data_IF_330668019137
#
_entry.id   IF_330668019137
#
_cell.length_a   1.000
_cell.length_b   1.000
_cell.length_c   1.000
_cell.angle_alpha   90.00
_cell.angle_beta   90.00
_cell.angle_gamma   90.00
#
_symmetry.space_group_name_H-M   'P 1'
#
loop_
_entity.id
_entity.type
_entity.pdbx_description
1 polymer ?
#
# COMPACT_ATOMS: atom_id res chain seq x y z
N UNK A 1 -29.25 55.07 35.96
CA UNK A 1 -28.19 55.04 37.06
C UNK A 1 -28.20 53.13 37.15
N UNK A 2 -26.97 52.88 37.33
CA UNK A 2 -26.19 51.33 37.40
C UNK A 2 -27.29 49.80 36.98
N UNK A 3 -27.08 49.49 35.75
CA UNK A 3 -26.80 48.43 35.53
C UNK A 3 -26.38 47.02 36.30
N UNK A 4 -26.84 46.71 37.04
CA UNK A 4 -25.83 45.49 37.76
C UNK A 4 -26.42 43.79 37.03
N UNK A 5 -24.75 43.35 36.10
CA UNK A 5 -24.82 42.00 35.56
C UNK A 5 -24.84 41.15 37.07
N UNK A 6 -25.57 39.83 36.47
CA UNK A 6 -25.07 38.83 37.31
C UNK A 6 -25.19 37.38 36.39
N UNK A 7 -24.33 37.14 36.43
CA UNK A 7 -23.66 35.82 35.25
C UNK A 7 -24.61 34.58 35.98
N UNK A 8 -25.09 33.86 35.06
CA UNK A 8 -25.28 32.66 35.67
C UNK A 8 -25.70 30.66 34.51
N UNK A 9 -24.56 30.34 34.84
CA UNK A 9 -24.03 29.14 34.47
C UNK A 9 -24.91 28.38 32.89
N UNK A 10 -24.33 28.34 32.18
CA UNK A 10 -24.14 27.57 30.50
C UNK A 10 -23.70 26.15 30.97
N UNK A 11 -24.71 25.30 31.41
CA UNK A 11 -24.16 23.64 31.85
C UNK A 11 -23.64 23.01 30.38
N UNK A 12 -22.40 23.42 29.75
CA UNK A 12 -21.76 22.78 28.89
C UNK A 12 -22.13 21.02 29.69
N UNK A 13 -22.83 20.07 28.68
CA UNK A 13 -23.02 18.87 29.39
C UNK A 13 -22.15 17.99 28.47
N UNK A 14 -20.94 18.36 28.95
CA UNK A 14 -19.36 16.73 28.41
C UNK A 14 -20.30 15.71 28.40
N UNK A 15 -21.06 15.16 27.55
CA UNK A 15 -21.56 13.64 27.34
C UNK A 15 -21.38 13.15 25.78
N UNK A 16 -20.01 12.80 25.75
CA UNK A 16 -19.65 11.76 24.71
C UNK A 16 -18.26 11.88 24.03
N UNK A 17 -17.27 12.22 24.96
CA UNK A 17 -16.44 11.47 24.93
C UNK A 17 -16.23 9.76 24.46
N UNK A 18 -17.06 9.27 23.40
CA UNK A 18 -16.50 8.45 23.34
C UNK A 18 -15.23 8.13 23.13
N UNK A 19 -14.53 7.25 24.17
CA UNK A 19 -13.03 7.23 24.20
C UNK A 19 -12.34 6.61 23.00
N UNK A 20 -11.99 7.42 21.99
CA UNK A 20 -11.41 7.46 20.99
C UNK A 20 -10.29 6.82 21.35
N UNK A 21 -9.79 5.67 21.77
CA UNK A 21 -8.89 4.66 21.76
C UNK A 21 -7.75 5.30 20.60
N UNK A 22 -6.64 5.83 21.00
CA UNK A 22 -6.07 6.49 19.66
C UNK A 22 -5.36 5.08 19.41
N UNK A 23 -5.53 5.11 17.97
CA UNK A 23 -5.33 4.12 17.22
C UNK A 23 -3.55 3.71 17.27
N UNK A 24 -3.27 2.84 18.26
CA UNK A 24 -1.98 2.85 18.20
C UNK A 24 -1.36 2.52 17.40
N UNK A 25 -0.43 3.86 16.88
CA UNK A 25 0.74 3.66 15.93
C UNK A 25 1.58 2.96 16.15
N UNK A 26 1.04 1.36 14.83
CA UNK A 26 2.55 0.37 14.98
C UNK A 26 3.93 0.67 15.20
N UNK A 27 4.62 -0.25 16.13
CA UNK A 27 5.84 0.27 15.74
C UNK A 27 6.74 -0.03 14.80
N UNK A 28 7.67 0.47 14.19
CA UNK A 28 8.48 0.67 12.85
C UNK A 28 8.20 -0.55 12.31
N UNK A 29 8.84 -1.23 13.12
CA UNK A 29 8.89 -2.92 13.05
C UNK A 29 7.28 -3.77 12.80
N UNK A 30 6.89 -3.37 13.74
CA UNK A 30 5.71 -4.19 13.07
C UNK A 30 4.75 -3.35 11.56
N UNK A 31 5.09 -2.31 11.29
CA UNK A 31 4.64 -1.70 9.82
C UNK A 31 4.88 -2.36 8.97
N UNK A 32 6.50 -2.61 8.93
CA UNK A 32 8.06 -3.12 8.21
C UNK A 32 7.32 -4.94 7.70
N UNK A 33 7.45 -5.23 9.43
CA UNK A 33 6.52 -7.54 8.93
C UNK A 33 5.37 -6.82 8.69
N UNK A 34 4.47 -6.07 8.39
CA UNK A 34 3.24 -6.61 7.92
C UNK A 34 3.67 -5.84 6.11
N UNK A 35 4.79 -4.62 6.10
CA UNK A 35 4.49 -4.45 4.70
C UNK A 35 5.48 -5.71 4.26
N UNK A 36 6.30 -6.69 4.98
CA UNK A 36 7.24 -7.85 4.16
C UNK A 36 5.96 -8.97 4.18
N UNK A 37 4.97 -9.32 4.61
CA UNK A 37 3.91 -10.15 4.60
C UNK A 37 3.19 -9.83 3.49
N UNK A 38 2.75 -8.25 3.21
CA UNK A 38 1.76 -8.04 2.06
C UNK A 38 2.50 -8.38 0.46
N UNK A 39 4.11 -7.87 0.20
CA UNK A 39 5.06 -7.84 -0.14
C UNK A 39 5.38 -9.35 -0.62
N UNK A 40 5.70 -10.43 -0.07
CA UNK A 40 5.70 -12.23 0.24
C UNK A 40 4.33 -12.56 -1.12
N UNK A 41 3.06 -11.63 -0.51
CA UNK A 41 1.97 -12.30 -1.39
C UNK A 41 1.72 -11.84 -2.61
N UNK A 42 2.05 -10.82 -2.34
CA UNK A 42 2.03 -10.20 -4.02
C UNK A 42 2.88 -10.77 -4.65
N UNK A 43 4.23 -10.89 -4.79
CA UNK A 43 5.30 -11.46 -5.27
C UNK A 43 5.13 -12.60 -5.45
N UNK A 44 4.29 -13.80 -4.89
CA UNK A 44 4.11 -14.81 -4.73
C UNK A 44 2.72 -15.34 -6.06
N UNK A 45 1.63 -13.87 -6.31
CA UNK A 45 0.69 -14.16 -6.85
C UNK A 45 1.51 -13.43 -8.54
N UNK A 46 2.31 -12.75 -8.39
CA UNK A 46 2.62 -12.29 -9.48
C UNK A 46 3.44 -13.35 -10.24
N UNK A 47 4.08 -14.49 -10.10
CA UNK A 47 4.42 -15.85 -10.27
C UNK A 47 3.94 -16.33 -11.30
N UNK A 48 2.21 -16.50 -10.75
CA UNK A 48 1.30 -17.51 -10.67
C UNK A 48 1.20 -17.26 -12.41
N UNK A 49 1.08 -18.70 -12.65
CA UNK A 49 1.46 -18.35 -14.67
C UNK A 49 0.04 -18.95 -15.04
N UNK A 50 -1.47 -19.27 -14.48
CA UNK A 50 -2.36 -19.61 -15.05
C UNK A 50 -3.19 -18.37 -14.46
N UNK A 51 -3.71 -17.51 -15.83
CA UNK A 51 -4.75 -16.92 -16.00
C UNK A 51 -5.53 -16.79 -14.59
N UNK A 52 -6.26 -17.68 -14.62
CA UNK A 52 -7.59 -17.94 -13.75
C UNK A 52 -6.99 -17.35 -12.44
N UNK A 53 -5.72 -18.52 -12.43
CA UNK A 53 -5.20 -18.66 -10.44
C UNK A 53 -5.15 -17.37 -10.31
N UNK A 54 -4.24 -16.44 -11.01
CA UNK A 54 -3.53 -15.29 -10.93
C UNK A 54 -4.46 -14.23 -10.63
N UNK A 55 -5.43 -14.21 -11.60
CA UNK A 55 -6.75 -13.29 -10.71
C UNK A 55 -7.18 -13.25 -9.76
N UNK A 56 -7.53 -14.68 -8.98
CA UNK A 56 -7.77 -15.08 -7.80
C UNK A 56 -6.78 -14.13 -6.81
N UNK A 57 -5.28 -14.85 -7.01
CA UNK A 57 -4.18 -15.16 -5.75
C UNK A 57 -4.02 -13.19 -5.74
N UNK A 58 -3.98 -12.19 -7.13
CA UNK A 58 -3.84 -10.77 -7.08
C UNK A 58 -4.50 -10.05 -6.25
N UNK A 59 -5.91 -10.52 -6.78
CA UNK A 59 -6.63 -9.53 -5.92
C UNK A 59 -6.97 -10.08 -4.63
N UNK A 60 -6.55 -11.17 -4.03
CA UNK A 60 -6.59 -11.21 -2.50
C UNK A 60 -5.16 -11.38 -1.82
N UNK A 61 -4.20 -11.18 -2.40
CA UNK A 61 -2.94 -10.57 -2.04
C UNK A 61 -2.70 -9.19 -1.99
N UNK A 62 -3.46 -8.61 -2.58
CA UNK A 62 -3.41 -7.17 -2.58
C UNK A 62 -4.71 -6.23 -1.76
N UNK A 63 -5.28 -7.39 -1.14
CA UNK A 63 -6.48 -6.98 -0.04
C UNK A 63 -5.50 -6.48 1.17
N UNK A 64 -6.07 -5.23 1.64
CA UNK A 64 -5.42 -4.56 2.78
C UNK A 64 -4.40 -3.67 2.94
N UNK A 65 -3.97 -3.69 1.25
CA UNK A 65 -2.50 -3.38 1.37
C UNK A 65 -2.35 -1.62 1.62
N UNK A 66 -3.56 -1.19 0.70
CA UNK A 66 -4.09 -0.09 1.18
C UNK A 66 -4.18 0.49 2.54
N UNK A 67 -4.71 -0.34 3.39
CA UNK A 67 -4.78 -0.08 4.82
C UNK A 67 -3.41 -0.21 5.47
N UNK A 68 -2.71 -0.93 5.24
CA UNK A 68 -0.88 -1.40 6.21
C UNK A 68 -0.51 -0.05 5.79
N UNK A 69 -0.37 0.79 3.98
CA UNK A 69 0.39 1.41 3.79
C UNK A 69 -0.82 3.01 4.27
N UNK A 70 -1.40 3.17 4.52
CA UNK A 70 -2.19 4.13 5.18
C UNK A 70 -2.32 4.88 6.27
N UNK A 71 -2.40 3.59 7.15
CA UNK A 71 -1.96 3.91 8.50
C UNK A 71 -1.06 4.18 8.94
N UNK A 72 0.03 3.70 8.41
CA UNK A 72 1.60 3.76 8.91
C UNK A 72 2.39 5.04 7.80
N UNK A 73 1.57 5.90 6.94
CA UNK A 73 2.02 6.19 5.77
C UNK A 73 3.60 7.15 5.83
N UNK A 74 3.23 7.61 7.12
CA UNK A 74 4.90 8.37 7.40
C UNK A 74 5.91 7.80 7.76
N UNK A 75 6.03 6.54 7.77
CA UNK A 75 7.09 5.49 8.26
C UNK A 75 7.14 4.74 7.31
N UNK A 76 6.52 4.74 5.84
CA UNK A 76 6.85 4.51 4.33
C UNK A 76 7.60 5.67 3.59
N UNK A 77 8.82 5.00 2.91
CA UNK A 77 9.55 5.93 2.21
C UNK A 77 8.41 5.65 0.65
N UNK A 78 8.62 6.40 -0.02
CA UNK A 78 7.99 6.25 -1.59
C UNK A 78 7.86 4.99 -2.31
N UNK A 79 9.22 4.04 -2.33
CA UNK A 79 9.15 3.16 -2.73
C UNK A 79 8.16 1.86 -1.86
N UNK A 80 8.45 2.07 -0.70
CA UNK A 80 7.31 0.78 0.41
C UNK A 80 6.11 1.87 0.07
N UNK A 81 5.42 3.21 -0.09
CA UNK A 81 4.36 3.39 -0.70
C UNK A 81 4.01 2.93 -1.83
N UNK A 82 5.01 2.40 -2.66
CA UNK A 82 4.50 2.22 -4.06
C UNK A 82 3.95 0.86 -4.11
N UNK A 83 3.48 0.19 -3.40
CA UNK A 83 3.12 -1.21 -3.15
C UNK A 83 1.71 -0.86 -3.47
N UNK A 84 1.04 -0.05 -3.04
CA UNK A 84 -0.57 0.09 -3.56
C UNK A 84 -0.51 0.41 -4.92
N UNK A 85 0.59 1.07 -5.88
CA UNK A 85 0.41 1.05 -7.35
C UNK A 85 1.19 -0.17 -7.61
N UNK A 86 1.44 -0.89 -7.09
CA UNK A 86 1.84 -2.59 -7.88
C UNK A 86 1.01 -3.00 -7.85
N UNK A 87 -0.45 -2.79 -6.88
CA UNK A 87 -1.77 -3.23 -6.58
C UNK A 87 -3.23 -3.07 -7.75
N UNK A 88 -2.44 -1.90 -7.91
CA UNK A 88 -3.91 -1.18 -8.95
C UNK A 88 -3.07 -1.51 -10.79
N UNK A 89 -1.83 -1.81 -10.36
CA UNK A 89 -1.63 -2.23 -12.13
C UNK A 89 -1.62 -4.14 -12.18
N UNK A 90 -1.13 -4.52 -11.06
CA UNK A 90 -1.61 -6.44 -11.06
C UNK A 90 -2.83 -6.67 -11.07
N UNK A 91 -3.69 -5.63 -10.14
CA UNK A 91 -5.29 -6.34 -10.34
C UNK A 91 -6.28 -5.92 -11.62
N UNK A 92 -5.72 -5.19 -12.64
CA UNK A 92 -5.96 -4.74 -13.55
C UNK A 92 -6.03 -5.52 -14.79
N UNK A 93 -4.86 -6.40 -14.76
CA UNK A 93 -4.58 -7.75 -15.32
C UNK A 93 -3.97 -7.43 -16.73
N UNK A 94 -3.32 -6.59 -16.49
CA UNK A 94 -1.89 -5.82 -17.67
C UNK A 94 -1.46 -6.97 -17.80
N UNK A 95 -0.80 -7.94 -17.34
CA UNK A 95 0.00 -9.42 -17.75
C UNK A 95 -0.75 -10.51 -18.58
N UNK A 96 -2.40 -10.30 -18.80
CA UNK A 96 -3.14 -11.20 -19.45
C UNK A 96 -4.34 -10.30 -20.07
N UNK A 97 -4.31 -9.31 -19.93
CA UNK A 97 -5.47 -8.26 -20.59
C UNK A 97 -4.95 -8.12 -21.69
N UNK A 98 -6.07 -7.59 -22.70
CA UNK A 98 -5.93 -7.74 -24.01
C UNK A 98 -5.63 -5.60 -24.33
N UNK A 99 -5.76 -5.09 -23.20
CA UNK A 99 -5.13 -3.42 -23.26
C UNK A 99 -4.36 -2.92 -22.59
N UNK A 100 -3.05 -3.91 -22.81
CA UNK A 100 -1.39 -3.94 -22.28
C UNK A 100 -1.08 -2.04 -22.14
N UNK A 101 -1.34 -2.07 -23.57
CA UNK A 101 -0.85 -0.94 -24.12
C UNK A 101 -1.09 0.62 -22.78
N UNK A 102 -2.48 0.38 -22.49
CA UNK A 102 -2.77 1.03 -21.48
C UNK A 102 -2.40 1.72 -20.35
N UNK A 103 -1.76 0.34 -19.98
CA UNK A 103 -0.87 0.35 -18.83
C UNK A 103 0.56 0.87 -18.52
N UNK A 104 1.40 0.46 -19.68
CA UNK A 104 2.83 0.23 -19.91
C UNK A 104 3.22 1.44 -18.85
N UNK A 105 2.58 2.73 -19.12
CA UNK A 105 3.42 3.59 -18.26
C UNK A 105 3.04 3.92 -16.95
N UNK A 106 1.72 3.37 -16.31
CA UNK A 106 1.84 2.57 -14.60
C UNK A 106 3.00 1.87 -14.23
N UNK A 107 2.91 0.65 -14.81
CA UNK A 107 3.50 -0.22 -14.62
C UNK A 107 5.30 0.32 -14.71
N UNK A 108 5.79 0.57 -15.65
CA UNK A 108 6.64 0.98 -15.68
C UNK A 108 7.47 2.30 -14.54
N UNK A 109 6.57 3.06 -14.09
CA UNK A 109 6.57 3.86 -12.70
C UNK A 109 6.60 3.24 -11.68
N UNK A 110 5.55 2.39 -11.49
CA UNK A 110 5.46 1.45 -10.17
C UNK A 110 6.67 0.42 -10.28
N UNK A 111 7.17 0.23 -11.25
CA UNK A 111 8.60 -0.99 -11.60
C UNK A 111 9.58 -0.11 -10.85
N UNK A 112 9.91 1.22 -11.19
CA UNK A 112 11.27 2.02 -11.26
C UNK A 112 11.09 2.46 -9.74
N UNK A 113 9.55 2.74 -9.14
CA UNK A 113 9.64 3.55 -8.02
C UNK A 113 9.77 2.45 -7.31
N UNK A 114 9.41 0.99 -6.79
CA UNK A 114 9.24 0.10 -6.11
C UNK A 114 11.05 -0.99 -6.27
N UNK A 115 11.49 -0.81 -7.21
CA UNK A 115 12.61 -1.34 -7.65
C UNK A 115 13.92 -0.23 -7.35
N UNK A 116 13.47 0.79 -6.68
CA UNK A 116 14.67 1.80 -6.03
C UNK A 116 14.99 1.72 -4.25
N UNK A 117 13.98 0.18 -4.09
CA UNK A 117 13.96 -0.27 -2.56
C UNK A 117 15.92 0.01 -2.02
N UNK A 118 15.50 0.50 -0.94
CA UNK A 118 16.83 0.56 0.24
C UNK A 118 16.70 -0.76 0.83
N UNK A 119 18.13 -1.09 1.70
CA UNK A 119 17.74 -1.95 2.83
C UNK A 119 16.98 -1.11 4.00
N UNK A 120 16.21 -1.50 4.47
CA UNK A 120 15.71 -1.20 5.55
C UNK A 120 16.28 -2.29 6.76
N UNK A 121 16.78 -1.73 8.01
CA UNK A 121 17.60 -2.12 8.72
C UNK A 121 16.43 -2.77 10.15
N UNK A 122 15.27 -2.41 10.00
CA UNK A 122 13.83 -3.14 10.96
C UNK A 122 13.31 -4.14 10.14
N UNK A 123 13.09 -4.43 8.64
CA UNK A 123 13.31 -5.30 7.74
C UNK A 123 14.07 -5.70 6.39
N UNK A 124 15.46 -6.66 7.04
CA UNK A 124 16.39 -6.53 5.65
C UNK A 124 15.64 -7.08 4.32
N UNK A 125 14.67 -7.68 4.54
CA UNK A 125 14.31 -8.74 3.21
C UNK A 125 13.23 -7.90 2.33
N UNK A 126 12.80 -6.57 3.08
CA UNK A 126 11.87 -5.57 2.36
C UNK A 126 12.00 -5.49 0.80
N UNK A 127 14.01 -4.89 1.02
CA UNK A 127 14.20 -4.20 -0.42
C UNK A 127 14.69 -5.53 -1.44
N UNK A 128 15.07 -6.72 -1.23
CA UNK A 128 15.00 -7.64 -2.27
C UNK A 128 13.87 -8.22 -2.93
N UNK A 129 12.87 -8.36 -1.79
CA UNK A 129 11.55 -8.42 -2.30
C UNK A 129 10.85 -7.40 -3.15
N UNK A 130 10.93 -6.00 -2.79
CA UNK A 130 10.91 -5.03 -3.81
C UNK A 130 11.53 -4.78 -5.02
N UNK A 131 12.52 -5.68 -4.76
CA UNK A 131 13.55 -5.58 -6.50
C UNK A 131 12.46 -6.45 -7.09
N UNK A 132 12.54 -8.10 -6.88
CA UNK A 132 12.09 -9.30 -7.66
C UNK A 132 10.57 -8.70 -8.19
N UNK A 133 9.70 -7.80 -7.28
CA UNK A 133 8.19 -7.08 -7.66
C UNK A 133 8.52 -6.57 -8.66
N UNK A 134 9.91 -5.78 -8.79
CA UNK A 134 10.18 -4.78 -9.75
C UNK A 134 10.51 -5.85 -10.85
N UNK A 135 11.37 -6.66 -10.81
CA UNK A 135 11.90 -7.43 -11.83
C UNK A 135 10.58 -7.86 -12.90
N UNK A 136 9.46 -8.30 -12.09
CA UNK A 136 8.25 -9.18 -12.58
C UNK A 136 7.43 -8.37 -13.67
N UNK A 137 7.53 -7.28 -12.61
CA UNK A 137 6.96 -5.62 -13.36
C UNK A 137 7.16 -5.61 -15.09
N UNK A 138 8.62 -5.22 -14.87
CA UNK A 138 9.76 -4.90 -16.02
C UNK A 138 9.19 -6.01 -16.85
N UNK A 139 9.98 -7.32 -16.67
CA UNK A 139 9.51 -8.38 -17.34
C UNK A 139 8.53 -8.60 -18.28
N UNK A 140 7.15 -8.14 -17.47
CA UNK A 140 5.57 -7.97 -18.49
C UNK A 140 5.35 -7.05 -18.66
N UNK A 141 6.57 -5.70 -18.90
CA UNK A 141 5.98 -4.69 -18.96
C UNK A 141 6.45 -4.69 -20.83
N UNK A 142 7.61 -5.27 -20.92
CA UNK A 142 8.47 -6.08 -21.96
C UNK A 142 7.88 -6.97 -23.33
N UNK A 143 7.80 -8.48 -22.31
CA UNK A 143 6.62 -9.28 -22.61
C UNK A 143 5.06 -8.58 -23.28
N UNK A 144 5.07 -7.75 -22.56
CA UNK A 144 3.07 -6.66 -22.87
C UNK A 144 3.33 -5.82 -24.44
N UNK A 145 4.85 -5.72 -25.25
CA UNK A 145 5.00 -4.82 -26.29
C UNK A 145 5.00 -3.53 -25.85
N UNK A 146 5.18 -2.95 -24.27
CA UNK A 146 5.35 -1.46 -24.35
C UNK A 146 6.69 -1.06 -24.65
N UNK A 147 6.44 0.01 -25.16
CA UNK A 147 7.64 0.45 -25.71
C UNK A 147 8.21 2.09 -25.39
#
# INVERSE_FOLDING_TARGET
MHKTIRAGAFALALAGLAASVPAEAKTKEEAWAAWVERAERIDFALKVQDERVYKVAIKDACTGVTGTIISQGMQFPAWGRELMGVCQVAKDTWLYGGKKGKYCKAVKQSAKTIGKAEVVPEAPKAAPLAQDIAEVLMNGYELGGCK
#
